data_IF_462058743109
#
_entry.id   IF_462058743109
#
_cell.length_a   1.000
_cell.length_b   1.000
_cell.length_c   1.000
_cell.angle_alpha   90.00
_cell.angle_beta   90.00
_cell.angle_gamma   90.00
#
_symmetry.space_group_name_H-M   'P 1'
#
loop_
_entity.id
_entity.type
_entity.pdbx_description
1 polymer ?
#
# COMPACT_ATOMS: atom_id res chain seq x y z
N UNK A 1 2.21 -0.81 7.34
CA UNK A 1 0.70 -0.23 7.66
C UNK A 1 0.39 0.39 8.83
N UNK A 2 0.93 2.05 8.62
CA UNK A 2 0.14 2.93 9.53
C UNK A 2 -0.92 3.96 9.65
N UNK A 3 -1.58 4.20 10.78
CA UNK A 3 -2.67 5.19 10.45
C UNK A 3 -2.24 5.73 11.42
N UNK A 4 -2.14 7.23 11.25
CA UNK A 4 -1.81 8.28 12.42
C UNK A 4 -3.26 8.93 13.21
N UNK A 5 -3.17 8.22 14.41
CA UNK A 5 -4.57 8.18 14.89
C UNK A 5 -4.36 9.93 15.99
N UNK A 6 -3.81 10.62 15.97
CA UNK A 6 -3.82 12.09 16.97
C UNK A 6 -5.27 12.24 16.23
N UNK A 7 -5.74 13.46 16.98
CA UNK A 7 -6.67 13.73 17.58
C UNK A 7 -8.09 14.75 16.35
N UNK A 8 -7.86 13.64 15.12
CA UNK A 8 -8.89 14.29 14.31
C UNK A 8 -10.21 13.31 14.59
N UNK A 9 -10.08 12.45 15.85
CA UNK A 9 -10.92 11.72 16.14
C UNK A 9 -11.79 12.31 16.93
N UNK A 10 -11.26 12.90 18.43
CA UNK A 10 -12.12 13.83 18.99
C UNK A 10 -12.79 15.11 18.04
N UNK A 11 -12.20 15.39 17.00
CA UNK A 11 -12.77 16.57 16.55
C UNK A 11 -14.15 15.89 15.36
N UNK A 12 -14.00 14.67 15.22
CA UNK A 12 -15.06 14.18 14.61
C UNK A 12 -14.56 13.97 12.99
N UNK A 13 -13.90 14.09 12.36
CA UNK A 13 -12.86 14.49 11.23
C UNK A 13 -12.23 12.68 11.00
N UNK A 14 -12.85 12.47 9.70
CA UNK A 14 -12.70 11.14 8.94
C UNK A 14 -11.26 10.69 8.35
N UNK A 15 -10.77 9.77 8.18
CA UNK A 15 -9.38 9.53 7.93
C UNK A 15 -9.71 8.57 6.40
N UNK A 16 -9.39 8.99 4.99
CA UNK A 16 -9.70 8.53 4.10
C UNK A 16 -7.95 7.48 3.74
N UNK A 17 -7.73 7.00 3.74
CA UNK A 17 -6.75 5.91 3.39
C UNK A 17 -6.39 5.87 2.23
N UNK A 18 -5.38 6.46 1.33
CA UNK A 18 -4.71 6.53 0.22
C UNK A 18 -3.84 5.42 -0.01
N UNK A 19 -3.24 5.13 -1.64
CA UNK A 19 -2.91 3.62 -1.64
C UNK A 19 -2.51 2.77 -0.91
N UNK A 20 -3.40 2.02 0.02
CA UNK A 20 -4.10 1.47 1.30
C UNK A 20 -3.17 -0.36 0.79
N UNK A 21 -2.54 -0.82 -0.06
CA UNK A 21 -2.33 -2.02 -0.41
C UNK A 21 -0.82 -2.05 -0.87
N UNK A 22 -0.12 -0.46 -0.43
CA UNK A 22 1.46 -0.26 -0.42
C UNK A 22 1.35 -0.21 -1.55
N UNK A 23 1.29 0.27 -3.08
CA UNK A 23 1.73 0.75 -4.06
C UNK A 23 1.71 -0.47 -4.93
N UNK A 24 1.06 -1.70 -4.40
CA UNK A 24 0.55 -3.05 -4.82
C UNK A 24 1.49 -4.21 -4.30
N UNK A 25 2.69 -3.71 -3.25
CA UNK A 25 3.25 -4.47 -2.66
C UNK A 25 2.23 -5.99 -1.82
N UNK A 26 1.38 -5.50 -1.52
CA UNK A 26 0.39 -6.38 -0.39
C UNK A 26 -0.56 -7.08 -1.56
N UNK A 27 -0.50 -6.90 -2.83
CA UNK A 27 -0.85 -7.81 -3.57
C UNK A 27 -0.32 -8.62 -4.23
N UNK A 28 1.39 -8.60 -4.55
CA UNK A 28 2.45 -9.30 -5.43
C UNK A 28 3.38 -9.60 -3.95
N UNK A 29 4.20 -9.21 -3.42
CA UNK A 29 4.89 -9.18 -2.48
C UNK A 29 6.54 -7.85 -2.96
N UNK A 30 7.28 -9.13 -3.07
CA UNK A 30 8.35 -8.33 -4.01
C UNK A 30 8.50 -8.35 -5.17
N UNK A 31 7.60 -9.83 -5.73
CA UNK A 31 7.24 -9.94 -7.29
C UNK A 31 6.85 -8.64 -8.11
N UNK A 32 6.21 -7.89 -7.36
CA UNK A 32 6.05 -6.40 -7.93
C UNK A 32 7.08 -5.58 -8.70
N UNK A 33 8.11 -5.31 -8.76
CA UNK A 33 9.29 -5.46 -9.24
C UNK A 33 9.58 -5.37 -10.13
N UNK A 34 9.20 -7.00 -10.51
CA UNK A 34 9.89 -7.38 -11.89
C UNK A 34 8.58 -7.17 -13.03
N UNK A 35 7.31 -6.53 -12.31
CA UNK A 35 6.57 -5.42 -13.33
C UNK A 35 6.91 -3.94 -13.81
N UNK A 36 7.56 -3.52 -12.77
CA UNK A 36 8.39 -2.01 -13.20
C UNK A 36 8.29 -2.04 -15.05
N UNK A 37 8.43 -1.31 -15.53
CA UNK A 37 8.59 -0.59 -16.97
C UNK A 37 9.38 0.53 -16.58
N UNK A 38 10.34 1.02 -17.65
CA UNK A 38 11.73 2.41 -17.05
C UNK A 38 10.64 3.04 -16.91
N UNK A 39 9.51 3.13 -17.16
CA UNK A 39 8.87 5.23 -16.31
C UNK A 39 8.42 4.54 -15.37
N UNK A 40 8.45 3.88 -14.91
CA UNK A 40 7.66 3.63 -13.45
C UNK A 40 8.66 4.02 -12.06
N UNK A 41 7.38 5.26 -11.43
CA UNK A 41 8.30 5.83 -10.52
C UNK A 41 8.54 5.42 -9.37
N UNK A 42 8.10 3.90 -8.91
CA UNK A 42 8.10 3.13 -8.02
C UNK A 42 9.51 2.98 -7.63
N UNK A 43 9.76 2.54 -9.16
CA UNK A 43 11.41 2.67 -8.76
C UNK A 43 12.67 3.21 -7.95
N UNK A 44 11.91 4.18 -8.08
CA UNK A 44 13.04 5.55 -7.23
C UNK A 44 12.43 5.34 -5.60
N UNK A 45 11.47 4.81 -5.09
CA UNK A 45 10.73 4.91 -3.78
C UNK A 45 11.92 3.85 -2.97
N UNK A 46 11.93 4.10 -1.96
CA UNK A 46 13.41 3.68 -1.02
C UNK A 46 12.92 1.84 -0.74
N UNK A 47 11.78 2.01 -0.26
CA UNK A 47 11.01 0.52 0.31
C UNK A 47 11.11 -0.46 -0.85
N UNK A 48 11.41 0.09 -2.67
CA UNK A 48 11.30 -1.04 -3.37
C UNK A 48 12.86 -1.21 -3.85
N UNK A 49 13.88 -0.44 -3.00
CA UNK A 49 15.38 -0.82 -3.62
C UNK A 49 15.99 -1.96 -3.09
N UNK A 50 16.91 -2.60 -4.05
CA UNK A 50 17.31 -4.02 -3.39
C UNK A 50 16.97 -4.40 -2.15
N UNK A 51 18.23 -3.72 -0.97
CA UNK A 51 18.56 -4.21 0.22
C UNK A 51 17.22 -4.16 1.00
N UNK A 52 15.89 -2.74 0.87
CA UNK A 52 14.86 -2.42 1.52
C UNK A 52 14.05 -3.88 1.36
N UNK A 53 14.35 -4.02 -0.10
CA UNK A 53 12.98 -5.08 -0.90
C UNK A 53 13.52 -6.39 -0.05
N UNK A 54 14.46 -6.78 0.15
CA UNK A 54 14.79 -7.92 0.63
C UNK A 54 14.41 -8.17 2.13
N UNK A 55 14.79 -7.11 3.01
CA UNK A 55 14.01 -6.79 4.11
C UNK A 55 12.61 -6.61 3.95
N UNK A 56 11.86 -6.39 3.33
CA UNK A 56 10.66 -5.90 3.41
C UNK A 56 9.73 -7.63 2.85
N UNK A 57 10.70 -8.26 2.17
CA UNK A 57 9.95 -9.32 1.62
C UNK A 57 9.48 -10.00 3.17
N UNK A 58 10.40 -10.29 4.12
CA UNK A 58 9.79 -11.31 5.53
C UNK A 58 8.43 -10.84 6.21
N UNK A 59 8.23 -9.52 5.64
CA UNK A 59 7.19 -8.87 6.05
C UNK A 59 5.65 -9.54 4.79
N UNK A 60 6.36 -9.57 3.89
CA UNK A 60 4.90 -9.75 3.30
C UNK A 60 4.72 -11.20 3.33
N UNK A 61 5.89 -12.04 4.00
CA UNK A 61 5.92 -13.52 3.92
C UNK A 61 4.75 -13.94 5.43
N UNK A 62 4.70 -12.63 6.04
CA UNK A 62 4.39 -13.14 7.31
C UNK A 62 2.89 -12.61 7.20
N UNK A 63 2.80 -11.97 6.49
CA UNK A 63 1.33 -11.03 6.30
C UNK A 63 0.55 -12.62 5.73
N UNK A 64 1.29 -12.94 4.29
CA UNK A 64 0.77 -13.82 3.82
C UNK A 64 0.41 -15.08 4.48
N UNK A 65 0.97 -15.95 5.45
CA UNK A 65 1.03 -16.29 6.58
C UNK A 65 0.15 -16.02 7.11
N UNK A 66 -0.60 -15.22 7.68
CA UNK A 66 -1.50 -14.67 8.47
C UNK A 66 -3.17 -14.70 7.65
N UNK A 67 -2.75 -14.10 6.53
CA UNK A 67 -3.84 -14.22 5.74
C UNK A 67 -3.92 -15.78 5.10
N UNK A 68 -3.41 -16.89 5.10
CA UNK A 68 -3.57 -17.65 4.57
C UNK A 68 -4.07 -18.58 5.93
N UNK A 69 -3.83 -18.13 6.63
CA UNK A 69 -4.85 -19.25 8.16
C UNK A 69 -5.72 -18.47 8.10
N UNK A 70 -6.29 -16.96 7.56
CA UNK A 70 -7.73 -16.73 7.80
C UNK A 70 -8.35 -16.86 6.60
N UNK A 71 -7.67 -17.58 5.37
CA UNK A 71 -8.71 -17.85 4.13
C UNK A 71 -8.93 -16.98 3.84
N UNK A 72 -7.78 -15.96 3.66
CA UNK A 72 -8.24 -14.70 2.43
C UNK A 72 -7.00 -14.21 1.94
N UNK A 73 -7.15 -13.03 0.97
CA UNK A 73 -5.72 -12.49 0.14
C UNK A 73 -4.94 -11.46 1.38
N UNK A 74 -3.41 -11.50 0.97
CA UNK A 74 -3.05 -10.72 1.66
C UNK A 74 -3.25 -9.33 1.65
N UNK A 75 -3.53 -9.14 0.13
CA UNK A 75 -4.76 -7.70 0.12
C UNK A 75 -5.58 -7.53 0.90
N UNK A 76 -6.66 -8.47 0.85
CA UNK A 76 -8.00 -8.60 1.80
C UNK A 76 -7.58 -8.31 3.44
N UNK A 77 -6.71 -9.00 3.83
CA UNK A 77 -6.33 -8.68 5.38
C UNK A 77 -5.72 -7.69 5.14
N UNK A 78 -4.77 -6.79 4.67
CA UNK A 78 -4.26 -5.07 4.74
C UNK A 78 -5.37 -4.53 4.92
N UNK A 79 -6.18 -4.63 3.48
CA UNK A 79 -7.25 -3.89 3.65
C UNK A 79 -8.48 -4.07 4.91
N UNK A 80 -8.87 -5.01 5.52
CA UNK A 80 -9.46 -5.64 6.44
C UNK A 80 -8.60 -4.89 8.11
N UNK A 81 -7.35 -4.77 7.94
CA UNK A 81 -7.05 -4.42 9.29
C UNK A 81 -6.94 -2.61 8.87
N UNK A 82 -7.26 -2.07 7.70
CA UNK A 82 -7.45 -0.68 7.99
C UNK A 82 -8.87 -0.41 8.18
N UNK A 83 -9.97 -1.42 7.82
CA UNK A 83 -10.70 -1.07 8.33
C UNK A 83 -11.37 -1.13 10.21
N UNK A 84 -10.18 -1.66 10.51
CA UNK A 84 -10.42 -2.40 11.80
C UNK A 84 -9.42 -0.95 13.09
N UNK A 85 -9.35 0.09 11.98
CA UNK A 85 -8.61 1.07 12.76
C UNK A 85 -9.55 1.98 13.42
N UNK A 86 -10.49 1.80 12.79
CA UNK A 86 -11.90 2.75 13.67
C UNK A 86 -13.15 3.22 12.59
N UNK A 87 -14.20 3.38 12.82
CA UNK A 87 -15.13 3.79 12.07
C UNK A 87 -14.67 4.50 10.89
N UNK A 88 -14.31 5.68 11.59
CA UNK A 88 -13.79 6.42 10.82
C UNK A 88 -12.71 6.65 9.38
N UNK A 89 -11.99 5.29 9.59
CA UNK A 89 -11.21 5.19 8.79
C UNK A 89 -11.89 4.30 7.49
N UNK A 90 -11.09 5.28 6.23
CA UNK A 90 -12.09 4.54 4.99
C UNK A 90 -11.04 4.40 3.79
N UNK A 91 -10.31 3.10 3.54
CA UNK A 91 -9.06 2.76 2.79
C UNK A 91 -9.88 3.21 1.70
N UNK A 92 -9.35 3.70 -0.08
CA UNK A 92 -9.70 3.88 -1.18
C UNK A 92 -9.34 2.86 -2.35
N UNK A 93 -9.34 1.17 -2.07
CA UNK A 93 -8.67 0.71 -2.91
C UNK A 93 -8.71 0.74 -4.64
N UNK A 94 -7.96 1.37 -5.25
CA UNK A 94 -8.06 1.44 -6.59
C UNK A 94 -7.89 0.29 -7.29
N UNK A 95 -8.53 0.08 -8.60
CA UNK A 95 -8.61 -1.21 -9.30
C UNK A 95 -8.99 -0.96 -10.78
N UNK A 96 -8.31 -1.62 -11.73
CA UNK A 96 -9.04 -1.82 -13.16
C UNK A 96 -9.34 -3.07 -13.71
N UNK A 97 -9.95 -4.07 -12.68
CA UNK A 97 -10.15 -5.58 -12.66
C UNK A 97 -11.36 -5.88 -11.73
N UNK A 98 -12.13 -6.38 -12.44
CA UNK A 98 -13.47 -6.42 -11.58
C UNK A 98 -12.75 -7.63 -10.44
N UNK A 99 -12.18 -9.05 -10.76
CA UNK A 99 -11.74 -9.75 -9.79
C UNK A 99 -10.81 -9.07 -8.57
N UNK A 100 -10.25 -7.99 -8.59
CA UNK A 100 -9.42 -7.15 -7.74
C UNK A 100 -10.58 -6.41 -7.00
N UNK A 101 -11.55 -5.58 -8.00
CA UNK A 101 -12.64 -5.18 -7.04
C UNK A 101 -13.75 -6.04 -6.08
N UNK A 102 -13.48 -7.33 -6.79
CA UNK A 102 -14.39 -8.39 -5.79
C UNK A 102 -13.34 -8.73 -4.62
N UNK A 103 -12.14 -8.68 -4.68
CA UNK A 103 -11.11 -9.26 -3.57
C UNK A 103 -11.55 -7.97 -2.80
N UNK A 104 -11.26 -6.77 -3.17
CA UNK A 104 -11.45 -5.77 -2.35
C UNK A 104 -12.87 -5.33 -1.28
N UNK A 105 -13.88 -6.20 -1.85
CA UNK A 105 -15.15 -5.94 -1.39
C UNK A 105 -14.90 -7.24 -0.20
N UNK A 106 -14.51 -8.33 -0.75
CA UNK A 106 -14.63 -9.82 0.37
C UNK A 106 -13.36 -9.34 1.61
N UNK A 107 -12.74 -8.00 1.67
CA UNK A 107 -12.19 -7.95 2.74
C UNK A 107 -12.86 -6.92 4.01
N UNK A 108 -14.15 -6.70 3.32
CA UNK A 108 -15.03 -6.33 4.61
C UNK A 108 -15.66 -7.78 5.45
N UNK A 109 -15.40 -9.12 4.94
CA UNK A 109 -15.70 -9.81 5.79
C UNK A 109 -14.75 -10.25 6.33
N UNK A 110 -13.64 -9.91 6.52
CA UNK A 110 -12.59 -10.81 6.98
C UNK A 110 -12.05 -9.62 8.69
N UNK A 111 -12.28 -10.78 9.59
CA UNK A 111 -12.73 -10.69 10.76
C UNK A 111 -11.10 -10.60 11.84
N UNK A 112 -10.63 -9.44 12.53
CA UNK A 112 -9.01 -9.38 12.83
C UNK A 112 -9.58 -9.72 14.36
N UNK A 113 -8.69 -10.60 15.24
CA UNK A 113 -8.62 -10.44 16.13
C UNK A 113 -7.83 -9.51 16.96
N UNK A 114 -8.11 -9.03 18.56
CA UNK A 114 -6.80 -8.12 18.90
C UNK A 114 -5.09 -8.45 18.81
N UNK A 115 -5.41 -9.44 18.80
CA UNK A 115 -3.94 -10.10 18.57
C UNK A 115 -3.20 -10.29 17.12
N UNK A 116 -4.13 -10.89 16.68
CA UNK A 116 -3.63 -10.85 14.98
C UNK A 116 -3.62 -8.97 14.61
N UNK A 117 -4.08 -8.06 15.54
CA UNK A 117 -4.23 -6.76 15.00
C UNK A 117 -2.76 -6.06 15.14
N UNK A 118 -2.55 -6.48 16.59
CA UNK A 118 -1.08 -6.08 17.29
C UNK A 118 0.13 -6.84 16.48
N UNK A 119 -0.14 -8.54 15.76
CA UNK A 119 0.69 -8.77 15.12
C UNK A 119 1.11 -8.37 13.73
N UNK A 120 -0.04 -7.80 13.09
CA UNK A 120 0.33 -6.51 11.82
C UNK A 120 0.96 -5.19 11.80
N UNK A 121 0.72 -4.94 13.13
CA UNK A 121 1.23 -3.31 13.74
C UNK A 121 2.38 -3.07 13.91
N UNK A 122 3.45 -4.94 14.28
CA UNK A 122 4.76 -4.91 14.75
C UNK A 122 5.34 -4.88 13.69
N UNK A 123 4.37 -6.02 12.55
CA UNK A 123 4.71 -5.90 11.21
C UNK A 123 5.44 -4.27 10.37
N UNK A 124 4.45 -3.60 10.98
CA UNK A 124 4.64 -2.02 10.18
C UNK A 124 5.72 -1.70 10.59
N UNK A 125 6.39 -1.35 11.95
CA UNK A 125 7.64 -0.90 12.73
C UNK A 125 8.67 -1.61 12.03
N UNK A 126 9.21 -2.68 11.67
CA UNK A 126 10.56 -3.22 10.85
C UNK A 126 10.43 -2.69 9.39
N UNK A 127 9.27 -1.85 8.57
CA UNK A 127 9.32 -2.07 7.33
C UNK A 127 10.50 -0.94 6.87
N UNK A 128 11.24 -0.92 5.67
CA UNK A 128 12.54 -0.35 5.51
C UNK A 128 12.52 0.60 3.88
N UNK A 129 12.83 1.50 4.22
CA UNK A 129 12.90 2.62 3.21
C UNK A 129 11.28 3.75 3.32
N UNK A 130 11.59 4.65 3.11
CA UNK A 130 10.61 5.87 3.32
C UNK A 130 9.33 5.31 2.17
N UNK A 131 7.87 5.74 2.19
CA UNK A 131 6.80 5.70 1.82
C UNK A 131 7.38 6.49 0.50
N UNK A 132 7.77 7.71 0.24
CA UNK A 132 8.00 8.53 -1.20
C UNK A 132 9.39 8.44 -1.21
N UNK A 133 9.56 8.75 -2.53
CA UNK A 133 11.36 9.17 -3.29
C UNK A 133 11.30 10.74 -3.04
N UNK A 134 12.45 11.29 -3.52
CA UNK A 134 12.52 12.79 -3.37
C UNK A 134 11.42 13.63 -4.33
N UNK A 135 10.84 14.49 -3.20
CA UNK A 135 9.38 15.05 -4.70
C UNK A 135 10.20 15.62 -5.32
N UNK A 136 9.33 15.44 -7.05
CA UNK A 136 10.07 16.23 -7.55
C UNK A 136 9.68 17.79 -7.32
N UNK A 137 10.52 18.63 -7.94
CA UNK A 137 10.28 20.11 -7.63
C UNK A 137 10.41 20.96 -8.84
N UNK A 138 10.14 22.01 -8.83
CA UNK A 138 10.06 22.84 -9.76
C UNK A 138 11.21 22.88 -11.17
N UNK A 139 12.79 22.16 -10.49
CA UNK A 139 13.68 22.13 -11.11
C UNK A 139 13.44 20.82 -12.16
N UNK A 140 11.97 19.76 -11.65
CA UNK A 140 12.01 18.76 -12.68
C UNK A 140 10.39 19.00 -13.35
N UNK A 141 10.16 20.52 -13.33
CA UNK A 141 8.50 20.64 -13.95
C UNK A 141 9.45 20.91 -15.37
N UNK A 142 9.09 20.76 -16.48
CA UNK A 142 9.59 21.42 -17.67
C UNK A 142 8.67 20.99 -18.50
N UNK A 143 8.28 22.57 -19.65
CA UNK A 143 6.97 21.90 -20.64
C UNK A 143 7.95 21.50 -21.49
N UNK A 144 6.90 20.47 -22.46
CA UNK A 144 7.99 19.90 -23.59
C UNK A 144 7.86 21.21 -24.67
N UNK A 145 9.17 21.02 -25.69
CA UNK A 145 8.87 22.43 -26.57
C UNK A 145 7.91 22.40 -27.66
N UNK A 146 7.52 23.27 -27.87
CA UNK A 146 6.15 23.90 -29.41
C UNK A 146 6.51 22.41 -30.50
N UNK A 147 7.80 22.14 -30.88
CA UNK A 147 8.61 20.99 -31.96
C UNK A 147 8.22 19.92 -31.67
N UNK A 148 7.84 19.79 -30.35
CA UNK A 148 7.65 17.91 -29.95
C UNK A 148 6.20 17.99 -30.43
N UNK A 149 5.35 18.76 -30.88
CA UNK A 149 4.14 18.20 -31.21
C UNK A 149 4.22 17.96 -32.47
N UNK A 150 4.56 18.32 -33.87
CA UNK A 150 4.44 18.13 -34.55
C UNK A 150 5.05 16.28 -35.14
N UNK A 151 5.54 16.23 -34.76
CA UNK A 151 5.53 14.58 -35.19
C UNK A 151 4.37 13.44 -34.48
N UNK A 152 3.25 13.87 -33.83
CA UNK A 152 2.26 12.99 -32.99
C UNK A 152 1.49 12.92 -34.43
#
# INVERSE_FOLDING_TARGET
MKVIKCNYMELGIGIVAYSPLGRGFFSSGTKIVENFTKDDFRQDMPRFQPENLQQNQTIFERVNELATKKGCTPSQLALAWLHHQGNDVCPIPGTTKIENFNQNIGALSVKLTPEEMAEIESLADIVKGDRSANAPTWKDSDTPPLSSWKNA
#
